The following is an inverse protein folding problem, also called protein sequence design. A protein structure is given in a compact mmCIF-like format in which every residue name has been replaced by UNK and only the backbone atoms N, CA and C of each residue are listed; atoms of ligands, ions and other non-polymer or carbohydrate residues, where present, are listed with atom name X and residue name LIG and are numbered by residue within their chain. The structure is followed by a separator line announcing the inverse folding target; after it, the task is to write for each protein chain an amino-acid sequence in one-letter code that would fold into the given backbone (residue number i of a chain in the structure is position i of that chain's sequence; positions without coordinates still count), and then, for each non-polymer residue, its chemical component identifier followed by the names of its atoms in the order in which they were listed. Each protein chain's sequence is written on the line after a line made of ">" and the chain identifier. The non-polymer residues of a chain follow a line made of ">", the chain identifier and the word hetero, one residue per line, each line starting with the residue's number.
data_IF_756653297732
#
_entry.id   IF_756653297732
#
_cell.length_a   1.000
_cell.length_b   1.000
_cell.length_c   1.000
_cell.angle_alpha   90.00
_cell.angle_beta   90.00
_cell.angle_gamma   90.00
#
_symmetry.space_group_name_H-M   'P 1'
#
loop_
_entity.id
_entity.type
_entity.pdbx_description
1 polymer ?
#
# COMPACT_ATOMS: atom_id res chain seq x y z
N UNK A 1 -28.74 -23.41 -51.36
CA UNK A 1 -28.69 -22.22 -50.88
C UNK A 1 -29.22 -21.88 -48.65
N UNK A 2 -28.35 -22.78 -48.61
CA UNK A 2 -28.85 -22.97 -46.91
C UNK A 2 -27.98 -23.40 -45.71
N UNK A 3 -26.86 -22.97 -46.03
CA UNK A 3 -25.50 -23.58 -45.31
C UNK A 3 -24.82 -22.38 -45.13
N UNK A 4 -24.38 -21.17 -45.51
CA UNK A 4 -23.75 -20.44 -45.56
C UNK A 4 -23.92 -18.90 -43.75
N UNK A 5 -25.50 -19.39 -42.98
CA UNK A 5 -25.62 -18.10 -42.64
C UNK A 5 -25.27 -18.39 -40.76
N UNK A 6 -24.97 -20.29 -40.78
CA UNK A 6 -24.43 -20.72 -39.13
C UNK A 6 -23.17 -20.79 -39.02
N UNK A 7 -22.22 -20.40 -39.78
CA UNK A 7 -21.12 -20.36 -39.54
C UNK A 7 -20.37 -18.57 -39.42
N UNK A 8 -20.73 -17.58 -40.04
CA UNK A 8 -20.64 -16.15 -39.18
C UNK A 8 -20.81 -15.96 -37.98
N UNK A 9 -22.28 -16.65 -37.40
CA UNK A 9 -22.70 -16.49 -35.96
C UNK A 9 -21.84 -16.92 -35.53
N UNK A 10 -21.04 -18.29 -35.10
CA UNK A 10 -20.33 -18.63 -34.61
C UNK A 10 -19.07 -17.81 -34.10
N UNK A 11 -18.40 -17.11 -35.59
CA UNK A 11 -17.48 -16.43 -34.72
C UNK A 11 -17.45 -14.75 -34.70
N UNK A 12 -18.85 -14.56 -34.54
CA UNK A 12 -18.94 -13.02 -34.03
C UNK A 12 -19.09 -13.68 -32.54
N UNK A 13 -19.98 -14.70 -31.71
CA UNK A 13 -19.83 -14.57 -30.11
C UNK A 13 -18.45 -15.15 -29.77
N UNK A 14 -17.68 -15.79 -30.25
CA UNK A 14 -15.99 -15.90 -30.09
C UNK A 14 -14.98 -14.78 -30.26
N UNK A 15 -15.27 -14.02 -30.95
CA UNK A 15 -14.48 -12.45 -31.18
C UNK A 15 -15.38 -11.66 -30.45
N UNK A 16 -16.51 -11.59 -29.63
CA UNK A 16 -16.85 -10.96 -28.76
C UNK A 16 -16.35 -10.99 -27.31
N UNK A 17 -16.24 -12.54 -27.46
CA UNK A 17 -15.79 -13.12 -26.09
C UNK A 17 -14.38 -13.02 -26.07
N UNK A 18 -13.37 -12.59 -26.73
CA UNK A 18 -12.01 -12.89 -26.42
C UNK A 18 -11.59 -11.34 -26.04
N UNK A 19 -12.73 -10.44 -26.85
CA UNK A 19 -12.36 -8.93 -26.41
C UNK A 19 -12.66 -8.34 -25.22
N UNK A 20 -13.72 -8.70 -24.68
CA UNK A 20 -14.17 -8.70 -23.06
C UNK A 20 -12.91 -9.25 -22.25
N UNK A 21 -12.64 -10.18 -22.06
CA UNK A 21 -11.35 -10.81 -21.48
C UNK A 21 -9.75 -9.76 -21.56
N UNK A 22 -9.98 -9.68 -22.78
CA UNK A 22 -8.45 -8.56 -23.09
C UNK A 22 -8.70 -7.22 -22.64
N UNK A 23 -9.77 -6.86 -22.26
CA UNK A 23 -9.86 -5.33 -21.60
C UNK A 23 -9.82 -5.35 -20.23
N UNK A 24 -10.18 -6.44 -19.31
CA UNK A 24 -9.91 -6.58 -17.94
C UNK A 24 -8.53 -6.89 -17.86
N UNK A 25 -8.14 -7.13 -18.49
CA UNK A 25 -6.50 -7.16 -18.28
C UNK A 25 -5.51 -6.03 -18.19
N UNK A 26 -6.15 -5.46 -19.64
CA UNK A 26 -5.53 -4.07 -20.05
C UNK A 26 -6.54 -2.96 -18.96
N UNK A 27 -7.07 -3.10 -18.28
CA UNK A 27 -7.54 -2.43 -17.00
C UNK A 27 -6.61 -2.12 -15.47
N UNK A 28 -6.23 -3.62 -15.73
CA UNK A 28 -5.26 -4.15 -13.99
C UNK A 28 -4.16 -3.61 -14.09
N UNK A 29 -3.26 -3.68 -15.32
CA UNK A 29 -2.51 -3.48 -15.83
C UNK A 29 -2.43 -2.22 -15.95
N UNK A 30 -3.10 -1.38 -16.21
CA UNK A 30 -2.94 0.41 -16.41
C UNK A 30 -3.39 1.08 -14.69
N UNK A 31 -4.35 0.74 -13.89
CA UNK A 31 -4.06 1.10 -12.52
C UNK A 31 -3.19 0.59 -11.66
N UNK A 32 -2.38 -0.35 -12.06
CA UNK A 32 -0.56 -0.80 -11.44
C UNK A 32 0.36 0.04 -12.02
N UNK A 33 0.29 0.14 -13.48
CA UNK A 33 1.45 1.19 -13.90
C UNK A 33 0.67 2.89 -13.54
N UNK A 34 -0.40 3.36 -13.54
CA UNK A 34 -0.82 4.68 -12.65
C UNK A 34 -0.26 4.82 -11.47
N UNK A 35 -0.79 3.73 -10.22
CA UNK A 35 -0.36 3.81 -9.20
C UNK A 35 1.50 3.74 -9.04
N UNK A 36 1.83 3.03 -9.62
CA UNK A 36 3.64 3.32 -9.65
C UNK A 36 3.83 4.46 -10.18
N UNK A 37 3.22 5.01 -11.37
CA UNK A 37 3.87 6.47 -11.70
C UNK A 37 3.36 7.57 -10.69
N UNK A 38 2.18 7.58 -10.03
CA UNK A 38 1.90 8.30 -8.99
C UNK A 38 3.05 8.50 -7.57
N UNK A 39 3.32 7.26 -7.29
CA UNK A 39 3.92 7.13 -6.40
C UNK A 39 5.16 7.46 -6.36
N UNK A 40 5.58 7.46 -7.70
CA UNK A 40 7.46 7.85 -8.08
C UNK A 40 7.00 9.55 -8.28
N UNK A 41 5.81 10.20 -8.77
CA UNK A 41 5.84 11.57 -8.97
C UNK A 41 5.86 12.22 -7.09
N UNK A 42 5.18 11.70 -6.22
CA UNK A 42 5.00 11.87 -4.82
C UNK A 42 6.01 12.00 -4.45
N UNK A 43 7.05 10.78 -4.60
CA UNK A 43 8.78 11.07 -4.43
C UNK A 43 9.44 12.49 -4.27
N UNK A 44 9.32 12.71 -5.82
CA UNK A 44 9.77 13.64 -6.41
C UNK A 44 9.26 15.25 -6.32
N UNK A 45 8.00 15.20 -6.04
CA UNK A 45 7.30 16.39 -5.65
C UNK A 45 7.82 16.99 -4.25
N UNK A 46 7.65 15.29 -3.24
CA UNK A 46 7.97 15.88 -2.10
C UNK A 46 9.88 16.28 -1.95
N UNK A 47 10.71 16.21 -2.65
CA UNK A 47 12.19 15.93 -2.69
C UNK A 47 12.36 14.79 -1.79
N UNK A 48 11.89 13.91 -1.81
CA UNK A 48 12.28 12.52 -1.29
C UNK A 48 13.16 11.77 -1.64
N UNK A 49 14.60 11.67 -1.35
CA UNK A 49 15.68 11.06 -2.11
C UNK A 49 16.04 9.73 -1.09
N UNK A 50 15.11 9.37 -0.20
CA UNK A 50 15.49 8.13 0.30
C UNK A 50 15.35 6.97 -0.77
N UNK A 51 16.08 5.65 -0.41
CA UNK A 51 16.39 4.88 -1.81
C UNK A 51 15.24 3.74 -0.51
N UNK A 52 14.58 3.36 -1.50
CA UNK A 52 12.94 2.45 -1.57
C UNK A 52 13.92 0.82 -0.59
N UNK A 53 13.27 0.28 0.47
CA UNK A 53 14.06 -1.38 0.60
C UNK A 53 13.91 -2.18 -0.29
N UNK A 54 14.06 -3.26 -0.05
CA UNK A 54 13.76 -4.56 -1.35
C UNK A 54 12.40 -4.55 -1.60
N UNK A 55 11.42 -4.20 -0.30
CA UNK A 55 10.18 -4.48 -0.97
C UNK A 55 9.60 -3.34 -1.50
N UNK A 56 10.49 -1.96 -1.75
CA UNK A 56 9.81 -0.73 -1.98
C UNK A 56 9.34 0.42 -1.61
N UNK A 57 9.14 -0.32 0.17
CA UNK A 57 8.78 0.51 1.02
C UNK A 57 9.81 2.06 1.06
N UNK A 58 9.39 3.16 0.88
CA UNK A 58 10.59 4.21 1.53
C UNK A 58 9.90 4.56 3.38
N UNK A 59 11.25 4.67 3.56
CA UNK A 59 11.53 5.23 5.04
C UNK A 59 11.74 6.47 5.61
N UNK A 60 11.78 7.09 6.12
CA UNK A 60 12.26 8.27 6.10
C UNK A 60 12.80 8.39 7.50
N UNK A 61 13.32 8.71 8.49
CA UNK A 61 13.80 8.83 9.78
C UNK A 61 13.58 10.17 10.09
N UNK A 62 12.56 10.61 10.89
CA UNK A 62 12.36 11.97 11.54
C UNK A 62 12.66 12.20 12.75
N UNK A 63 12.79 11.02 13.54
CA UNK A 63 13.71 11.45 14.59
C UNK A 63 13.84 9.45 14.88
N UNK A 64 15.14 9.68 15.36
CA UNK A 64 15.62 8.22 15.52
C UNK A 64 15.54 8.01 17.07
N UNK A 65 15.25 6.79 17.44
CA UNK A 65 15.04 6.57 18.80
C UNK A 65 16.35 5.90 19.35
N UNK A 66 15.82 4.84 20.42
CA UNK A 66 17.01 4.59 21.26
C UNK A 66 16.70 2.92 21.80
N UNK A 67 17.81 2.50 21.56
CA UNK A 67 17.84 0.67 21.78
C UNK A 67 17.80 -0.21 20.86
N UNK A 68 17.67 -1.42 20.64
CA UNK A 68 17.13 -1.97 19.72
C UNK A 68 16.22 -1.73 19.02
N UNK A 69 15.85 -2.40 17.61
CA UNK A 69 14.71 -2.46 16.95
C UNK A 69 13.21 -3.28 17.24
N UNK A 70 12.08 -3.88 17.02
CA UNK A 70 11.17 -4.60 17.10
C UNK A 70 11.51 -5.88 16.06
N UNK A 71 11.40 -7.08 16.29
CA UNK A 71 11.40 -8.11 15.46
C UNK A 71 10.05 -8.95 15.49
N UNK A 72 10.29 -9.54 14.22
CA UNK A 72 9.23 -10.60 14.32
C UNK A 72 8.56 -10.97 15.52
N UNK A 73 7.46 -11.35 15.75
CA UNK A 73 6.95 -12.04 17.42
C UNK A 73 6.72 -10.79 18.44
N UNK A 74 7.56 -9.51 18.04
CA UNK A 74 7.30 -8.08 19.69
C UNK A 74 5.63 -7.90 19.37
N UNK A 75 5.45 -7.56 20.19
CA UNK A 75 4.12 -6.93 20.92
C UNK A 75 4.67 -5.22 20.51
N UNK A 76 3.84 -4.61 19.83
CA UNK A 76 4.00 -3.11 19.60
C UNK A 76 3.40 -1.83 20.36
N UNK A 77 3.40 -0.81 20.28
CA UNK A 77 2.51 0.08 20.29
C UNK A 77 3.12 0.83 19.77
N UNK A 78 2.26 1.48 18.34
CA UNK A 78 2.43 2.91 17.33
C UNK A 78 1.49 3.97 17.58
N UNK A 79 1.89 5.10 17.33
CA UNK A 79 1.06 6.22 17.22
C UNK A 79 1.19 6.48 15.92
N UNK A 80 0.01 6.88 15.49
CA UNK A 80 0.03 7.00 13.71
C UNK A 80 -1.12 7.95 13.41
N UNK A 81 -0.67 8.31 11.94
CA UNK A 81 -1.48 9.10 11.16
C UNK A 81 -1.53 8.64 9.92
N UNK A 82 -2.59 8.12 9.20
CA UNK A 82 -2.33 7.58 7.73
C UNK A 82 -3.14 8.36 6.45
N UNK A 83 -2.26 9.16 5.98
CA UNK A 83 -2.82 9.41 4.45
C UNK A 83 -2.39 9.02 3.45
N UNK A 84 -3.92 9.31 2.42
CA UNK A 84 -3.89 9.55 0.75
C UNK A 84 -2.73 9.92 -0.28
N UNK A 85 -1.60 10.10 -0.95
CA UNK A 85 -1.46 10.89 -1.71
C UNK A 85 -1.24 12.52 -1.86
N UNK A 86 -2.40 12.32 -1.73
CA UNK A 86 -3.10 13.61 -1.98
C UNK A 86 -3.28 14.49 -0.80
N UNK A 87 -2.86 13.93 0.25
CA UNK A 87 -2.89 14.40 1.79
C UNK A 87 -3.99 14.49 2.39
N UNK A 88 -4.94 13.81 2.10
CA UNK A 88 -6.53 13.15 2.67
C UNK A 88 -6.12 12.57 3.66
N UNK A 89 -6.41 12.60 4.78
CA UNK A 89 -6.45 12.17 6.34
C UNK A 89 -7.08 11.07 5.96
N UNK A 90 -7.09 9.78 6.43
CA UNK A 90 -8.19 8.92 6.35
C UNK A 90 -7.81 8.03 7.89
N UNK A 91 -7.20 7.42 8.30
CA UNK A 91 -6.94 7.02 9.73
C UNK A 91 -6.04 7.58 10.75
N UNK A 92 -6.36 7.98 12.32
CA UNK A 92 -5.24 8.22 13.08
C UNK A 92 -5.51 7.59 14.42
N UNK A 93 -4.71 7.14 15.08
CA UNK A 93 -4.44 6.61 16.40
C UNK A 93 -4.57 7.70 17.30
N UNK A 94 -4.62 9.32 17.22
CA UNK A 94 -4.72 10.48 17.86
C UNK A 94 -6.16 10.59 17.73
N UNK A 95 -6.81 10.31 17.04
CA UNK A 95 -8.34 10.44 16.94
C UNK A 95 -8.91 9.48 18.08
N UNK A 96 -8.47 8.72 18.23
CA UNK A 96 -9.06 7.39 19.19
C UNK A 96 -8.16 7.85 20.61
N UNK A 97 -7.39 8.55 21.03
CA UNK A 97 -6.31 8.71 21.98
C UNK A 97 -5.68 7.84 22.43
N UNK A 98 -5.45 6.94 21.89
CA UNK A 98 -4.66 5.38 22.07
C UNK A 98 -4.05 4.85 21.11
N UNK A 99 -2.65 4.69 21.22
CA UNK A 99 -2.12 3.85 20.43
C UNK A 99 -2.08 2.49 19.60
N UNK A 100 -2.22 1.87 18.52
CA UNK A 100 -2.29 1.31 17.84
C UNK A 100 -1.23 -0.05 18.34
N UNK A 101 -1.90 -1.09 18.96
CA UNK A 101 -0.73 -2.04 19.80
C UNK A 101 -1.16 -3.64 18.54
N UNK A 102 -0.40 -4.04 18.13
CA UNK A 102 -0.11 -5.22 17.27
C UNK A 102 1.13 -6.29 17.74
N UNK A 103 0.96 -7.11 17.20
CA UNK A 103 2.42 -7.85 17.07
C UNK A 103 2.98 -8.00 15.98
N UNK A 104 3.83 -7.77 15.54
CA UNK A 104 4.92 -7.74 14.33
C UNK A 104 4.66 -8.72 13.63
N UNK A 105 4.78 -8.83 12.56
CA UNK A 105 4.64 -10.12 11.35
C UNK A 105 3.04 -11.20 11.38
N UNK A 106 2.31 -10.93 12.22
CA UNK A 106 1.25 -11.12 12.87
C UNK A 106 -0.52 -11.61 11.48
N UNK A 107 0.12 -10.27 10.59
CA UNK A 107 -0.82 -10.35 9.28
C UNK A 107 -1.94 -9.27 10.07
N UNK A 108 -1.93 -8.98 11.67
CA UNK A 108 -2.90 -7.60 12.14
C UNK A 108 -2.86 -6.48 11.28
N UNK A 109 -1.55 -5.87 10.42
CA UNK A 109 -1.67 -4.68 9.94
C UNK A 109 -1.22 -4.84 8.66
N UNK A 110 -1.27 -3.98 7.92
CA UNK A 110 -0.57 -3.67 5.95
C UNK A 110 0.69 -4.24 6.18
N UNK A 111 1.07 -5.00 5.23
CA UNK A 111 2.71 -5.20 5.17
C UNK A 111 3.91 -4.40 5.36
N UNK A 112 3.50 -3.21 4.98
CA UNK A 112 4.38 -2.28 5.09
C UNK A 112 4.55 -1.14 6.16
N UNK A 113 2.92 -1.48 7.13
CA UNK A 113 3.28 -1.12 8.89
C UNK A 113 4.00 -2.36 9.61
N UNK A 114 3.87 -3.27 9.30
CA UNK A 114 4.94 -4.58 9.95
C UNK A 114 6.40 -4.51 9.35
N UNK A 115 6.89 -3.89 8.16
CA UNK A 115 7.89 -3.83 8.01
C UNK A 115 8.29 -2.47 8.86
N UNK A 116 7.81 -1.27 8.59
CA UNK A 116 8.17 -0.02 8.86
C UNK A 116 8.46 0.30 10.42
N UNK A 117 7.51 -0.51 11.43
CA UNK A 117 7.95 -0.49 12.60
C UNK A 117 9.51 -1.40 12.81
N UNK A 118 9.58 -2.46 12.45
CA UNK A 118 10.79 -3.04 12.31
C UNK A 118 12.53 -2.41 12.52
N UNK A 119 12.55 -1.18 11.21
CA UNK A 119 13.16 -0.59 10.75
C UNK A 119 13.49 1.06 12.14
N UNK A 120 12.40 0.75 12.83
CA UNK A 120 12.44 2.21 14.14
C UNK A 120 12.85 1.64 15.46
N UNK A 121 13.35 2.44 16.24
CA UNK A 121 13.88 2.26 17.85
C UNK A 121 12.72 3.00 18.61
N UNK A 122 12.59 2.62 19.45
CA UNK A 122 11.62 2.98 20.66
C UNK A 122 11.98 4.30 20.79
N UNK A 123 11.04 5.19 21.05
CA UNK A 123 10.82 6.56 20.90
C UNK A 123 10.86 7.38 19.59
N UNK A 124 11.21 6.47 18.70
CA UNK A 124 11.33 7.23 16.75
C UNK A 124 10.24 7.25 16.68
N UNK A 125 10.56 8.39 15.15
CA UNK A 125 9.58 8.79 14.72
C UNK A 125 9.89 8.51 12.86
N UNK A 126 8.73 8.16 12.23
CA UNK A 126 9.73 7.96 10.99
C UNK A 126 8.38 8.51 10.04
N UNK A 127 8.57 8.95 8.80
CA UNK A 127 7.38 9.24 7.47
C UNK A 127 8.08 7.90 7.03
N UNK A 128 7.13 6.55 6.52
CA UNK A 128 6.62 6.02 5.04
C UNK A 128 5.87 6.12 4.51
N UNK A 129 6.12 5.59 3.15
CA UNK A 129 5.52 5.99 2.18
C UNK A 129 5.34 4.32 1.76
N UNK A 130 4.10 3.87 1.53
CA UNK A 130 3.95 2.73 1.34
C UNK A 130 3.50 2.16 -0.23
N UNK A 131 3.93 1.23 -0.74
CA UNK A 131 3.32 1.27 -2.63
C UNK A 131 1.98 0.17 -2.21
N UNK A 132 1.40 0.16 -2.85
CA UNK A 132 -0.26 -0.13 -2.79
C UNK A 132 -0.33 -2.01 -2.47
N UNK A 133 0.94 -2.23 -3.11
CA UNK A 133 1.15 -4.00 -2.88
C UNK A 133 1.26 -4.27 -1.45
N UNK A 134 1.40 -3.04 -0.95
CA UNK A 134 2.49 -3.13 0.67
C UNK A 134 1.47 -3.07 1.67
N UNK A 135 0.17 -2.34 1.23
CA UNK A 135 -0.98 -1.57 1.78
C UNK A 135 -1.84 -2.86 1.41
N UNK A 136 -3.55 -1.71 1.15
CA UNK A 136 -4.53 -3.32 0.73
C UNK A 136 -4.52 -3.40 -0.38
N UNK A 137 -3.60 -3.26 -1.69
CA UNK A 137 -3.78 -3.95 -2.73
C UNK A 137 -4.66 -3.67 -3.99
N UNK A 138 -4.75 -4.79 -4.86
CA UNK A 138 -6.15 -4.21 -5.55
C UNK A 138 -7.70 -3.94 -5.86
N UNK A 139 -7.76 -4.56 -4.52
CA UNK A 139 -9.23 -4.61 -3.89
C UNK A 139 -9.29 -3.51 -2.75
N UNK A 140 -8.30 -2.67 -2.44
CA UNK A 140 -8.71 -1.35 -1.34
C UNK A 140 -8.96 -1.84 0.01
N UNK A 141 -10.07 -1.14 0.70
CA UNK A 141 -10.45 -1.40 2.29
C UNK A 141 -11.09 0.11 2.82
N UNK A 142 -12.50 -0.13 2.93
CA UNK A 142 -12.78 0.94 3.49
C UNK A 142 -13.03 2.14 2.58
N UNK A 143 -12.52 3.23 3.10
CA UNK A 143 -12.66 4.69 2.27
C UNK A 143 -11.31 4.39 1.40
N UNK A 144 -10.57 3.16 1.38
CA UNK A 144 -9.24 3.41 1.07
C UNK A 144 -9.82 2.86 -0.95
N UNK A 145 -9.56 3.11 -1.88
CA UNK A 145 -9.64 2.68 -2.92
C UNK A 145 -8.56 1.54 -3.31
N UNK A 146 -9.11 0.44 -4.33
CA UNK A 146 -7.65 -0.15 -4.89
C UNK A 146 -6.64 0.47 -5.59
N UNK A 147 -5.46 -0.20 -5.69
CA UNK A 147 -4.54 0.52 -6.19
C UNK A 147 -3.69 1.68 -5.45
N UNK A 148 -4.34 2.45 -4.66
CA UNK A 148 -3.92 3.42 -3.49
C UNK A 148 -2.35 3.18 -2.72
N UNK A 149 -1.48 4.09 -3.42
CA UNK A 149 0.04 4.20 -2.41
C UNK A 149 -0.64 5.19 -0.77
N UNK A 150 0.36 5.08 0.16
CA UNK A 150 -0.56 5.61 1.63
C UNK A 150 0.93 6.28 2.05
N UNK A 151 1.00 7.37 2.77
CA UNK A 151 1.80 7.86 3.23
C UNK A 151 1.46 7.49 5.03
N UNK A 152 2.43 7.52 5.96
CA UNK A 152 2.24 7.48 7.24
C UNK A 152 3.23 7.86 8.05
N UNK A 153 2.48 8.89 9.07
CA UNK A 153 3.65 9.16 9.88
C UNK A 153 3.94 8.62 11.39
N UNK A 154 4.66 7.83 12.33
CA UNK A 154 4.48 6.69 12.99
C UNK A 154 5.76 7.10 14.17
N UNK A 155 5.27 7.03 15.27
CA UNK A 155 5.85 7.32 16.36
C UNK A 155 5.99 5.50 17.18
N UNK A 156 7.06 4.65 17.06
CA UNK A 156 7.19 3.74 18.05
C UNK A 156 7.13 3.98 19.43
N UNK A 157 6.03 4.04 20.33
CA UNK A 157 5.86 4.14 21.64
C UNK A 157 7.06 3.06 22.26
N UNK A 158 6.28 2.17 22.20
CA UNK A 158 6.70 1.12 23.06
C UNK A 158 6.81 -0.03 22.63
N UNK A 159 8.37 -1.57 23.11
CA UNK A 159 7.62 -2.70 22.61
C UNK A 159 8.28 -3.73 23.68
N UNK A 160 7.87 -5.22 23.34
CA UNK A 160 8.32 -6.25 24.60
C UNK A 160 7.90 -7.35 23.39
#
# INVERSE_FOLDING_TARGET
>A
MKCCYKITCLLSICFVFLVSTSCSFETAATHRNDANIEFLNYLSDNNIEETPTESGLVFINILEGSGDSPVAGSKVAVNYTGYLLDGQKFDSSFDRNAPMVFTVGSGMVIKGLDEAVMLMKRGGKAKVVIPYYLAYGDSGYGPIPSYTNLVFYLELVDFK
#
